data_IF_479908869038
#
_entry.id   IF_479908869038
#
_cell.length_a   1.000
_cell.length_b   1.000
_cell.length_c   1.000
_cell.angle_alpha   90.00
_cell.angle_beta   90.00
_cell.angle_gamma   90.00
#
_symmetry.space_group_name_H-M   'P 1'
#
loop_
_entity.id
_entity.type
_entity.pdbx_description
1 polymer ?
#
# COMPACT_ATOMS: atom_id res chain seq x y z
N UNK A 1 -23.75 -15.41 24.77
CA UNK A 1 -22.91 -16.24 24.32
C UNK A 1 -22.24 -15.55 22.81
N UNK A 2 -21.54 -14.65 22.70
CA UNK A 2 -21.65 -13.35 21.35
C UNK A 2 -20.05 -14.59 21.20
N UNK A 3 -21.06 -15.35 20.11
CA UNK A 3 -19.95 -16.08 19.16
C UNK A 3 -19.33 -15.41 18.20
N UNK A 4 -18.11 -14.75 18.49
CA UNK A 4 -17.16 -14.45 17.37
C UNK A 4 -17.22 -14.88 16.04
N UNK A 5 -18.07 -14.34 15.31
CA UNK A 5 -18.34 -14.54 13.71
C UNK A 5 -16.36 -14.78 13.28
N UNK A 6 -16.03 -16.46 13.28
CA UNK A 6 -14.82 -16.62 13.19
C UNK A 6 -15.19 -16.20 10.99
N UNK A 7 -14.58 -15.27 10.46
CA UNK A 7 -14.50 -15.10 8.97
C UNK A 7 -14.03 -15.96 8.24
N UNK A 8 -14.35 -16.90 7.79
CA UNK A 8 -13.94 -18.44 7.63
C UNK A 8 -12.75 -17.82 6.50
N UNK A 9 -11.39 -18.59 6.85
CA UNK A 9 -10.11 -18.47 6.30
C UNK A 9 -10.59 -19.36 4.50
N UNK A 10 -11.28 -20.15 4.39
CA UNK A 10 -11.63 -19.89 3.04
C UNK A 10 -12.06 -19.03 2.05
N UNK A 11 -13.20 -18.05 2.63
CA UNK A 11 -13.75 -17.40 1.94
C UNK A 11 -12.70 -15.97 1.38
N UNK A 12 -11.34 -15.84 2.07
CA UNK A 12 -10.14 -14.87 1.84
C UNK A 12 -9.58 -15.79 0.36
N UNK A 13 -9.74 -16.86 0.36
CA UNK A 13 -8.84 -17.79 -0.64
C UNK A 13 -9.54 -17.62 -2.13
N UNK A 14 -11.03 -17.60 -2.12
CA UNK A 14 -11.63 -17.23 -3.45
C UNK A 14 -11.57 -16.05 -3.72
N UNK A 15 -11.40 -14.99 -3.32
CA UNK A 15 -11.25 -13.47 -3.50
C UNK A 15 -9.90 -13.34 -3.52
N UNK A 16 -9.15 -13.57 -3.62
CA UNK A 16 -7.38 -13.48 -3.70
C UNK A 16 -6.44 -14.46 -3.51
N UNK A 17 -6.93 -15.40 -5.07
CA UNK A 17 -6.21 -16.83 -4.70
C UNK A 17 -4.60 -16.28 -5.00
N UNK A 18 -3.68 -15.51 -5.40
CA UNK A 18 -2.32 -15.49 -5.23
C UNK A 18 -2.24 -13.89 -4.73
N UNK A 19 -0.64 -14.21 -4.21
CA UNK A 19 0.27 -12.94 -3.81
C UNK A 19 -0.03 -11.73 -4.90
N UNK A 20 0.47 -11.88 -5.91
CA UNK A 20 0.95 -10.86 -6.91
C UNK A 20 -1.05 -10.22 -6.59
N UNK A 21 -1.83 -10.79 -6.90
CA UNK A 21 -3.15 -10.75 -6.78
C UNK A 21 -3.41 -9.81 -5.66
N UNK A 22 -3.19 -10.35 -4.16
CA UNK A 22 -3.05 -9.42 -2.97
C UNK A 22 -2.23 -8.36 -3.09
N UNK A 23 -1.02 -8.57 -3.56
CA UNK A 23 -0.31 -7.08 -4.06
C UNK A 23 -1.07 -6.16 -4.85
N UNK A 24 -1.71 -6.23 -6.09
CA UNK A 24 -2.75 -5.34 -6.66
C UNK A 24 -3.79 -4.95 -6.14
N UNK A 25 -4.32 -5.42 -5.18
CA UNK A 25 -5.32 -5.20 -4.47
C UNK A 25 -4.94 -4.17 -3.47
N UNK A 26 -3.84 -4.56 -2.56
CA UNK A 26 -3.66 -3.04 -1.74
C UNK A 26 -2.37 -2.26 -2.30
N UNK A 27 -1.64 -2.50 -3.34
CA UNK A 27 -1.59 -1.36 -4.04
C UNK A 27 -2.90 -0.34 -4.17
N UNK A 28 -4.34 -0.54 -5.16
CA UNK A 28 -5.14 -0.56 -5.69
C UNK A 28 -5.71 1.01 -4.18
N UNK A 29 -5.61 -0.19 -2.97
CA UNK A 29 -6.24 0.42 -1.60
C UNK A 29 -5.08 1.59 -1.21
N UNK A 30 -3.69 1.74 -2.04
CA UNK A 30 -3.16 2.88 -1.54
C UNK A 30 -2.04 2.36 -0.30
N UNK A 31 -2.32 1.23 0.09
CA UNK A 31 -1.73 0.69 1.43
C UNK A 31 -0.19 0.10 1.04
N UNK A 32 0.02 -0.05 -0.28
CA UNK A 32 1.08 -0.63 -0.84
C UNK A 32 1.73 0.50 -2.10
N UNK A 33 2.90 0.87 -2.12
CA UNK A 33 3.20 2.30 -3.21
C UNK A 33 3.26 1.23 -4.68
N UNK A 34 2.29 1.57 -5.62
CA UNK A 34 1.79 1.48 -6.60
C UNK A 34 3.31 1.41 -7.75
N UNK A 35 4.51 2.59 -7.43
CA UNK A 35 5.42 3.10 -8.18
C UNK A 35 6.14 3.32 -6.85
N UNK A 36 7.23 3.74 -6.89
CA UNK A 36 8.75 3.86 -6.14
C UNK A 36 9.80 4.48 -6.62
N UNK A 37 10.76 5.51 -6.35
CA UNK A 37 11.46 6.17 -6.89
C UNK A 37 12.90 5.68 -5.89
N UNK A 38 14.00 5.12 -6.40
CA UNK A 38 15.14 4.98 -5.69
C UNK A 38 15.53 6.53 -5.50
N UNK A 39 16.72 6.37 -4.26
CA UNK A 39 17.21 7.38 -3.33
C UNK A 39 17.72 7.97 -5.09
N UNK A 40 18.83 7.07 -6.22
CA UNK A 40 19.38 7.52 -7.29
C UNK A 40 18.80 8.26 -8.75
N UNK A 41 17.32 8.40 -7.76
CA UNK A 41 16.20 9.47 -8.78
C UNK A 41 15.79 8.26 -9.97
N UNK A 42 15.81 7.34 -10.06
CA UNK A 42 15.57 5.94 -11.11
C UNK A 42 14.09 5.46 -10.71
N UNK A 43 13.28 5.39 -11.38
CA UNK A 43 12.64 3.91 -11.13
C UNK A 43 12.94 2.74 -10.48
N UNK A 44 12.11 2.26 -9.36
CA UNK A 44 11.94 1.03 -9.11
C UNK A 44 10.89 -0.26 -9.88
N UNK A 45 11.63 -1.28 -10.37
CA UNK A 45 10.35 -2.21 -10.42
C UNK A 45 10.03 -3.64 -9.40
N UNK A 46 8.89 -3.37 -9.40
CA UNK A 46 8.67 -4.48 -8.11
C UNK A 46 8.70 -6.28 -8.87
N UNK A 47 9.85 -6.83 -8.16
CA UNK A 47 9.93 -8.18 -8.68
C UNK A 47 9.39 -8.98 -7.50
N UNK A 48 8.51 -9.58 -7.88
CA UNK A 48 7.66 -10.69 -7.60
C UNK A 48 8.23 -12.28 -7.05
N UNK A 49 9.26 -12.29 -7.84
CA UNK A 49 10.30 -13.91 -8.22
C UNK A 49 10.95 -13.61 -6.49
N UNK A 50 11.22 -13.18 -6.01
CA UNK A 50 12.06 -13.14 -4.76
C UNK A 50 10.88 -13.01 -3.56
N UNK A 51 10.74 -14.61 -2.41
CA UNK A 51 10.18 -14.70 -1.51
C UNK A 51 11.00 -14.06 -0.37
N UNK A 52 11.25 -12.82 0.22
CA UNK A 52 9.85 -11.70 0.46
C UNK A 52 9.76 -11.18 -0.79
N UNK A 53 8.63 -10.35 -1.42
CA UNK A 53 8.72 -9.49 -2.56
C UNK A 53 9.34 -8.16 -2.44
N UNK A 54 10.26 -7.86 -3.56
CA UNK A 54 11.11 -6.65 -3.55
C UNK A 54 10.83 -5.57 -4.39
N UNK A 55 11.40 -3.94 -4.12
CA UNK A 55 11.34 -3.21 -5.44
C UNK A 55 12.85 -3.23 -5.55
N UNK A 56 13.18 -3.33 -6.45
CA UNK A 56 14.67 -3.19 -7.39
C UNK A 56 14.43 -2.36 -8.08
N UNK A 57 15.64 -1.22 -8.02
CA UNK A 57 16.62 -0.11 -8.75
C UNK A 57 16.61 -1.04 -9.77
N UNK A 58 15.90 -0.11 -11.52
CA UNK A 58 16.44 -0.38 -12.68
C UNK A 58 17.79 0.19 -12.65
N UNK A 59 18.21 1.15 -12.27
CA UNK A 59 19.88 1.28 -13.03
C UNK A 59 20.67 0.31 -12.48
N UNK A 60 20.94 -0.01 -13.56
CA UNK A 60 22.54 -1.60 -13.42
C UNK A 60 23.80 -1.27 -12.38
N UNK A 61 24.36 0.06 -12.13
CA UNK A 61 24.81 0.40 -10.86
C UNK A 61 24.37 0.56 -9.80
N UNK A 62 23.24 1.05 -9.25
CA UNK A 62 22.94 1.14 -8.48
C UNK A 62 22.33 -0.37 -7.52
N UNK A 63 21.93 -1.17 -7.88
CA UNK A 63 21.48 -2.37 -7.59
C UNK A 63 20.34 -2.37 -6.37
N UNK A 64 20.04 -1.15 -5.82
CA UNK A 64 19.47 -1.19 -4.49
C UNK A 64 18.31 -2.05 -4.76
N UNK A 65 17.85 -2.98 -3.30
CA UNK A 65 16.52 -3.54 -2.88
C UNK A 65 15.93 -2.70 -2.04
N UNK A 66 14.80 -3.18 -1.40
CA UNK A 66 14.04 -2.87 -0.68
C UNK A 66 12.78 -3.29 -0.65
N UNK A 67 12.58 -3.74 0.51
CA UNK A 67 11.23 -4.11 0.65
C UNK A 67 10.03 -3.91 0.18
N UNK A 68 8.83 -4.64 -0.40
CA UNK A 68 7.31 -3.95 -1.00
C UNK A 68 6.90 -3.18 0.50
N UNK A 69 7.26 -3.70 1.55
CA UNK A 69 6.28 -2.95 2.55
C UNK A 69 7.21 -1.41 2.88
N UNK A 70 8.32 -1.41 2.49
CA UNK A 70 9.84 -0.17 3.00
C UNK A 70 8.72 1.39 2.40
N UNK A 71 8.94 2.10 3.48
CA UNK A 71 8.23 3.23 3.76
C UNK A 71 6.48 3.09 3.58
N UNK A 72 6.22 2.20 3.63
CA UNK A 72 4.69 1.91 4.10
C UNK A 72 4.34 1.71 5.43
N UNK A 73 2.75 2.09 6.01
CA UNK A 73 2.14 1.74 7.32
C UNK A 73 2.28 0.29 8.00
N UNK A 74 3.12 -0.66 6.10
CA UNK A 74 3.13 -2.18 7.12
C UNK A 74 4.56 -2.26 7.19
N UNK A 75 5.78 -1.49 7.25
CA UNK A 75 6.68 -1.43 7.62
C UNK A 75 7.28 -2.20 8.94
N UNK A 76 8.04 -3.36 8.74
CA UNK A 76 8.09 -3.52 10.32
C UNK A 76 7.18 -4.58 10.78
N UNK A 77 5.81 -4.72 10.29
CA UNK A 77 4.63 -5.41 10.90
C UNK A 77 4.24 -6.61 10.28
N UNK A 78 3.66 -7.15 11.05
CA UNK A 78 3.50 -8.34 10.61
C UNK A 78 1.75 -8.41 9.30
N UNK A 79 1.48 -9.29 8.38
CA UNK A 79 0.27 -9.25 7.24
C UNK A 79 -0.84 -8.94 8.15
N UNK A 80 -1.05 -9.50 9.56
CA UNK A 80 -2.26 -9.35 10.29
C UNK A 80 -2.63 -7.78 10.46
N UNK A 81 -1.82 -7.25 10.26
CA UNK A 81 -2.24 -5.63 10.92
C UNK A 81 -2.58 -4.52 9.29
N UNK A 82 -3.07 -5.59 8.72
CA UNK A 82 -3.43 -4.68 6.89
C UNK A 82 -4.66 -3.57 7.53
N UNK A 83 -5.61 -3.99 8.42
CA UNK A 83 -6.96 -3.09 8.52
C UNK A 83 -6.89 -1.62 9.21
N UNK A 84 -5.68 -1.77 10.29
CA UNK A 84 -5.17 -0.48 10.64
C UNK A 84 -4.01 0.52 9.45
N UNK A 85 -3.75 -0.16 8.79
CA UNK A 85 -3.22 0.46 7.63
C UNK A 85 -4.28 1.01 7.00
N UNK A 86 -5.55 0.40 6.12
CA UNK A 86 -6.84 0.96 5.44
C UNK A 86 -7.27 2.42 6.11
N UNK A 87 -7.42 2.54 7.35
CA UNK A 87 -7.77 4.01 8.45
C UNK A 87 -6.88 5.21 8.06
N UNK A 88 -5.88 4.29 8.29
CA UNK A 88 -4.06 5.69 8.14
C UNK A 88 -3.89 6.19 6.59
N UNK A 89 -4.29 5.25 5.75
CA UNK A 89 -3.98 5.08 4.20
C UNK A 89 -5.08 6.54 3.95
N UNK A 90 -6.73 6.28 3.99
CA UNK A 90 -8.16 7.29 4.02
C UNK A 90 -7.52 8.53 4.50
N UNK A 91 -7.02 8.66 6.03
CA UNK A 91 -6.76 9.62 6.25
C UNK A 91 -5.57 10.82 5.78
N UNK A 92 -4.67 10.16 4.91
CA UNK A 92 -3.64 10.42 4.44
C UNK A 92 -3.92 10.63 3.10
N UNK A 93 -4.73 9.84 2.00
CA UNK A 93 -5.79 10.12 1.11
C UNK A 93 -7.02 11.42 1.10
N UNK A 94 -7.61 11.34 2.24
CA UNK A 94 -8.29 13.11 2.37
C UNK A 94 -7.37 13.99 2.37
N UNK A 95 -5.94 13.61 3.53
CA UNK A 95 -4.85 15.36 3.71
C UNK A 95 -4.59 15.40 2.54
N UNK A 96 -4.12 14.35 1.30
CA UNK A 96 -3.08 14.85 0.20
C UNK A 96 -4.44 15.62 -0.79
N UNK A 97 -5.97 15.08 -0.98
CA UNK A 97 -6.93 15.45 -1.76
C UNK A 97 -6.92 16.86 -1.38
N UNK A 98 -7.01 17.18 0.53
CA UNK A 98 -6.89 18.87 0.46
C UNK A 98 -6.08 19.42 -0.05
N UNK A 99 -4.67 19.25 -0.02
CA UNK A 99 -3.81 20.05 -0.75
C UNK A 99 -3.37 20.22 -2.07
N UNK A 100 -4.29 19.11 -2.88
CA UNK A 100 -4.17 19.55 -4.29
C UNK A 100 -5.54 20.01 -4.65
N UNK A 101 -6.44 20.01 -4.15
CA UNK A 101 -7.73 21.11 -4.54
C UNK A 101 -7.61 21.60 -3.58
N UNK A 102 -7.72 23.00 -3.95
CA UNK A 102 -7.77 24.15 -2.84
C UNK A 102 -9.16 24.27 -2.65
N UNK A 103 -9.22 24.55 -0.92
CA UNK A 103 -10.55 24.13 -0.79
C UNK A 103 -11.18 26.41 -0.84
N UNK A 104 -11.81 26.20 -2.01
CA UNK A 104 -12.68 27.21 -2.34
C UNK A 104 -13.68 27.44 -1.47
N UNK A 105 -13.16 27.44 -0.15
CA UNK A 105 -14.55 28.50 0.53
C UNK A 105 -14.68 29.54 0.09
N UNK A 106 -15.98 29.11 -1.09
CA UNK A 106 -16.47 30.36 -1.07
C UNK A 106 -17.66 30.56 -0.21
N UNK A 107 -16.94 31.57 0.74
CA UNK A 107 -17.44 32.45 1.89
C UNK A 107 -18.97 32.39 1.70
N UNK A 108 -19.85 31.91 1.94
CA UNK A 108 -21.22 32.51 2.54
C UNK A 108 -20.91 33.48 3.10
N UNK A 109 -21.44 35.01 2.84
CA UNK A 109 -22.07 36.01 3.88
C UNK A 109 -22.03 37.19 2.81
N UNK A 110 -23.09 37.89 3.25
CA UNK A 110 -24.62 37.73 3.90
C UNK A 110 -25.33 38.24 2.69
#
# INVERSE_FOLDING_TARGET
>A
MFGRTSTNSSVMNELIPDEPSAIALLQAKGILHQQRPCDCGEGMSLSLNGRPARWRCQRARCRKQVSLRAGTCLEGKDADKIRACELRCEIHRYQAGIHQGGLVRTRLEP
#
